data_IF_768884312596
#
_entry.id   IF_768884312596
#
_cell.length_a   1.000
_cell.length_b   1.000
_cell.length_c   1.000
_cell.angle_alpha   90.00
_cell.angle_beta   90.00
_cell.angle_gamma   90.00
#
_symmetry.space_group_name_H-M   'P 1'
#
loop_
_entity.id
_entity.type
_entity.pdbx_description
1 polymer ?
#
# COMPACT_ATOMS: atom_id res chain seq x y z
N UNK A 1 7.44 4.38 17.49
CA UNK A 1 6.54 3.63 17.61
C UNK A 1 5.25 4.06 16.63
N UNK A 2 4.84 3.51 15.62
CA UNK A 2 3.66 3.93 14.97
C UNK A 2 2.40 4.11 16.12
N UNK A 3 1.57 4.79 15.95
CA UNK A 3 -0.15 5.31 16.54
C UNK A 3 -0.96 4.18 16.67
N UNK A 4 -1.47 4.05 17.19
CA UNK A 4 -2.52 3.12 17.29
C UNK A 4 -3.51 3.30 16.17
N UNK A 5 -3.68 4.55 16.09
CA UNK A 5 -4.79 4.76 14.59
C UNK A 5 -3.96 4.38 13.23
N UNK A 6 -2.24 4.84 13.35
CA UNK A 6 -1.93 3.89 12.06
C UNK A 6 -1.84 2.79 11.93
N UNK A 7 -1.75 1.92 13.11
CA UNK A 7 -1.68 0.67 13.05
C UNK A 7 -3.57 0.22 12.66
N UNK A 8 -4.34 0.79 13.41
CA UNK A 8 -5.49 0.40 12.44
C UNK A 8 -5.59 0.69 11.14
N UNK A 9 -5.16 1.54 10.62
CA UNK A 9 -5.46 1.92 9.23
C UNK A 9 -4.65 0.74 8.06
N UNK A 10 -3.48 0.60 8.96
CA UNK A 10 -2.64 -0.41 8.27
C UNK A 10 -3.79 -2.01 7.76
N UNK A 11 -4.13 -2.03 9.15
CA UNK A 11 -5.08 -3.25 8.46
C UNK A 11 -6.25 -3.14 8.17
N UNK A 12 -6.82 -2.25 7.91
CA UNK A 12 -7.91 -1.91 6.96
C UNK A 12 -7.31 -1.72 5.82
N UNK A 13 -6.50 -0.92 5.44
CA UNK A 13 -5.61 -1.04 4.34
C UNK A 13 -5.55 -2.54 3.31
N UNK A 14 -4.89 -3.48 4.56
CA UNK A 14 -4.53 -4.63 3.78
C UNK A 14 -5.83 -5.59 3.89
N UNK A 15 -6.78 -5.69 4.38
CA UNK A 15 -8.65 -5.56 4.21
C UNK A 15 -9.01 -5.56 2.82
N UNK A 16 -8.99 -4.15 2.48
CA UNK A 16 -9.35 -3.59 1.28
C UNK A 16 -8.51 -4.11 0.00
N UNK A 17 -7.36 -4.00 0.26
CA UNK A 17 -6.42 -4.56 -0.57
C UNK A 17 -6.33 -6.13 -1.72
N UNK A 18 -6.83 -6.79 -0.19
CA UNK A 18 -6.77 -8.36 -0.44
C UNK A 18 -7.93 -8.76 -1.63
N UNK A 19 -9.00 -8.07 -0.73
CA UNK A 19 -10.66 -8.17 -1.41
C UNK A 19 -10.44 -7.45 -2.44
N UNK A 20 -9.83 -6.74 -3.12
CA UNK A 20 -9.93 -5.90 -4.23
C UNK A 20 -8.89 -6.75 -4.77
N UNK A 21 -7.98 -7.76 -5.08
CA UNK A 21 -7.17 -8.49 -5.44
C UNK A 21 -7.28 -10.00 -5.72
N UNK A 22 -8.15 -10.18 -4.91
CA UNK A 22 -8.86 -11.88 -4.54
C UNK A 22 -7.46 -13.04 -3.96
N UNK A 23 -6.48 -11.76 -3.43
CA UNK A 23 -5.57 -12.92 -3.02
C UNK A 23 -5.00 -12.48 -1.24
N UNK A 24 -4.39 -13.15 -1.04
CA UNK A 24 -3.75 -12.54 0.63
C UNK A 24 -2.48 -12.58 0.51
N UNK A 25 -1.50 -12.42 0.08
CA UNK A 25 -0.15 -12.06 -0.57
C UNK A 25 0.21 -10.84 -0.27
N UNK A 26 -0.85 -9.68 0.29
CA UNK A 26 -0.32 -8.61 0.37
C UNK A 26 -0.25 -8.16 2.35
N UNK A 27 0.59 -7.26 2.36
CA UNK A 27 0.83 -7.22 3.72
C UNK A 27 1.07 -5.89 4.09
N UNK A 28 0.17 -4.90 5.27
CA UNK A 28 0.46 -3.53 4.99
C UNK A 28 1.14 -3.08 7.02
N UNK A 29 1.94 -2.31 6.44
CA UNK A 29 2.38 -1.91 7.98
C UNK A 29 2.49 -0.48 7.94
N UNK A 30 1.87 -0.09 9.11
CA UNK A 30 2.37 1.58 9.76
C UNK A 30 3.99 1.75 9.31
N UNK A 31 4.39 2.68 9.14
CA UNK A 31 5.94 3.05 9.43
C UNK A 31 5.91 4.76 9.62
N UNK A 32 5.99 4.80 10.72
CA UNK A 32 5.56 6.33 10.77
C UNK A 32 4.08 7.38 10.37
N UNK A 33 4.55 8.21 9.12
CA UNK A 33 3.02 8.61 8.65
C UNK A 33 3.32 7.93 7.56
N UNK A 34 3.37 6.84 7.29
CA UNK A 34 3.09 6.10 5.89
C UNK A 34 2.65 4.85 6.35
N UNK A 35 1.79 4.57 5.48
CA UNK A 35 1.23 2.72 5.01
C UNK A 35 1.80 2.49 4.28
N UNK A 36 3.32 1.63 4.64
CA UNK A 36 3.69 0.43 3.49
C UNK A 36 3.29 -0.56 3.24
N UNK A 37 2.62 -0.66 1.54
CA UNK A 37 1.97 -1.68 1.29
C UNK A 37 3.28 -2.93 0.75
N UNK A 38 3.42 -4.24 1.15
CA UNK A 38 4.46 -5.21 0.53
C UNK A 38 3.49 -6.26 0.05
N UNK A 39 3.77 -6.42 -1.44
CA UNK A 39 3.80 -8.19 -1.30
C UNK A 39 4.62 -9.27 -0.71
N UNK A 40 3.84 -10.29 -0.58
CA UNK A 40 4.15 -11.19 -0.01
C UNK A 40 5.25 -11.94 -1.17
N UNK A 41 6.45 -12.79 -0.82
CA UNK A 41 7.56 -13.47 -1.95
C UNK A 41 8.13 -14.61 -1.53
N UNK A 42 8.12 -15.44 -2.13
CA UNK A 42 8.95 -16.63 -1.42
C UNK A 42 9.99 -16.58 -0.58
N UNK A 43 10.43 -15.62 -0.78
CA UNK A 43 12.13 -15.01 0.40
C UNK A 43 11.63 -13.92 1.30
N UNK A 44 11.62 -13.24 0.70
CA UNK A 44 11.47 -11.47 1.85
C UNK A 44 10.26 -10.64 1.38
N UNK A 45 8.96 -9.95 2.30
CA UNK A 45 7.93 -9.63 1.36
C UNK A 45 8.93 -7.78 1.06
N UNK A 46 8.35 -7.69 -0.27
CA UNK A 46 9.16 -6.77 -1.48
C UNK A 46 8.34 -5.51 -0.95
N UNK A 47 8.54 -4.42 -0.60
CA UNK A 47 7.88 -3.04 -0.55
C UNK A 47 7.68 -2.86 -2.22
N UNK A 48 5.66 -2.45 -2.16
CA UNK A 48 5.75 -1.76 -3.76
C UNK A 48 5.14 -0.71 -3.71
N UNK A 49 4.45 -0.42 -2.78
CA UNK A 49 3.57 0.87 -2.37
C UNK A 49 3.50 1.45 -1.04
N UNK A 50 3.47 3.14 -1.44
CA UNK A 50 3.00 3.43 0.08
C UNK A 50 1.68 4.51 0.16
N UNK A 51 1.19 4.53 1.25
CA UNK A 51 0.38 5.83 1.20
C UNK A 51 0.61 6.97 2.54
N UNK A 52 1.11 7.90 2.15
CA UNK A 52 1.31 9.21 3.21
C UNK A 52 0.57 9.89 3.76
N UNK A 53 0.03 9.95 4.82
CA UNK A 53 -0.77 10.96 5.64
C UNK A 53 -0.73 12.48 5.00
N UNK A 54 -1.55 12.73 4.81
CA UNK A 54 -1.29 14.35 4.04
C UNK A 54 -2.40 15.18 5.06
N UNK A 55 -3.06 14.66 6.07
CA UNK A 55 -3.86 15.04 7.66
C UNK A 55 -5.33 15.08 6.73
N UNK A 56 -6.25 14.88 8.17
CA UNK A 56 -7.37 14.61 8.22
C UNK A 56 -7.85 13.15 7.10
N UNK A 57 -7.37 12.37 7.38
CA UNK A 57 -7.48 10.50 6.39
C UNK A 57 -7.70 11.36 5.14
N UNK A 58 -6.83 12.14 4.64
CA UNK A 58 -6.20 12.14 3.22
C UNK A 58 -4.93 11.64 2.99
N UNK A 59 -5.35 10.91 2.05
CA UNK A 59 -3.55 9.79 1.99
C UNK A 59 -2.95 10.36 -0.15
N UNK A 60 -2.11 10.09 0.44
CA UNK A 60 -1.24 10.36 -1.13
C UNK A 60 -0.35 9.07 -1.33
N UNK A 61 -0.44 8.67 -2.78
CA UNK A 61 0.63 7.46 -2.56
C UNK A 61 1.82 7.58 -3.64
N UNK A 62 2.50 6.54 -3.15
CA UNK A 62 3.50 6.76 -4.40
C UNK A 62 4.28 5.05 -4.29
N UNK A 63 4.58 4.82 -5.30
CA UNK A 63 5.11 3.29 -6.01
C UNK A 63 6.71 3.55 -6.10
N UNK A 64 6.89 1.95 -5.59
CA UNK A 64 8.77 2.03 -5.33
C UNK A 64 9.24 1.31 -6.86
N UNK A 65 10.01 2.32 -7.09
CA UNK A 65 10.34 1.26 -8.50
C UNK A 65 11.42 0.58 -8.54
N UNK A 66 12.16 -0.62 -9.33
CA UNK A 66 12.92 -1.59 -9.06
C UNK A 66 14.58 -0.75 -9.00
N UNK A 67 14.81 0.49 -9.17
CA UNK A 67 16.03 1.39 -8.70
C UNK A 67 15.57 1.76 -6.81
N UNK A 68 14.51 1.25 -6.25
CA UNK A 68 14.45 1.57 -4.77
C UNK A 68 13.16 3.05 -4.97
N UNK A 69 13.67 4.07 -5.96
CA UNK A 69 13.45 5.27 -5.87
C UNK A 69 11.66 5.46 -5.97
N UNK A 70 11.10 6.12 -4.73
CA UNK A 70 9.61 6.50 -4.84
C UNK A 70 9.36 7.66 -6.02
N UNK A 71 8.25 7.00 -6.40
CA UNK A 71 7.42 7.59 -7.92
C UNK A 71 5.95 7.82 -7.53
N UNK A 72 5.48 9.32 -7.15
CA UNK A 72 4.50 9.62 -6.65
C UNK A 72 3.36 9.28 -7.99
N UNK A 73 2.41 8.58 -6.94
CA UNK A 73 1.03 8.45 -8.28
C UNK A 73 0.28 9.69 -8.31
N UNK A 74 -0.68 9.71 -9.19
CA UNK A 74 -1.73 10.78 -9.33
C UNK A 74 -2.73 10.61 -7.99
N UNK A 75 -3.12 11.69 -7.69
CA UNK A 75 -4.36 12.09 -6.73
C UNK A 75 -3.82 12.04 -5.20
N UNK A 76 -4.83 11.87 -4.23
CA UNK A 76 -5.08 11.52 -3.36
C UNK A 76 -6.42 11.72 -2.36
N UNK A 77 -7.03 10.98 -1.72
CA UNK A 77 -8.32 10.46 -1.30
C UNK A 77 -8.27 9.97 0.74
N UNK A 78 -9.34 9.48 1.00
CA UNK A 78 -9.49 8.63 1.70
C UNK A 78 -8.80 6.93 1.33
N UNK A 79 -8.47 6.33 2.43
CA UNK A 79 -8.09 5.49 2.39
C UNK A 79 -8.49 4.43 1.78
N UNK A 80 -9.77 4.51 0.75
CA UNK A 80 -10.57 3.12 0.54
C UNK A 80 -10.17 3.84 -1.32
N UNK A 81 -10.56 4.69 -1.26
CA UNK A 81 -10.10 5.50 -2.60
C UNK A 81 -8.47 5.39 -3.31
N UNK A 82 -7.90 5.72 -2.46
CA UNK A 82 -6.42 5.28 -2.29
C UNK A 82 -5.94 4.07 -2.61
N UNK A 83 -6.85 3.01 -2.05
CA UNK A 83 -6.57 1.19 -2.11
C UNK A 83 -7.24 1.14 -3.51
N UNK A 84 -8.24 1.88 -3.86
CA UNK A 84 -8.72 1.46 -4.98
C UNK A 84 -7.52 1.83 -6.47
N UNK A 85 -7.36 3.19 -6.30
CA UNK A 85 -6.16 3.63 -6.86
C UNK A 85 -4.89 2.87 -7.35
N UNK A 86 -4.66 2.37 -6.06
CA UNK A 86 -3.31 1.47 -6.00
C UNK A 86 -3.16 0.08 -6.61
N UNK A 87 -4.75 -0.27 -6.47
CA UNK A 87 -5.04 -1.72 -7.27
C UNK A 87 -5.01 -1.16 -8.87
N UNK A 88 -5.59 0.02 -9.06
CA UNK A 88 -6.02 -0.29 -10.47
C UNK A 88 -4.86 0.38 -11.44
N UNK A 89 -3.74 1.28 -10.47
CA UNK A 89 -2.30 1.45 -10.87
C UNK A 89 -1.10 0.18 -11.25
N UNK A 90 -1.26 -0.46 -10.34
CA UNK A 90 -0.21 -1.37 -9.98
C UNK A 90 -0.28 -2.85 -9.63
N UNK A 91 -1.88 -2.90 -9.81
CA UNK A 91 -2.24 -4.19 -10.13
C UNK A 91 -0.80 -5.78 -10.52
N UNK A 92 -0.13 -5.29 -11.76
CA UNK A 92 1.08 -6.09 -12.08
C UNK A 92 1.91 -6.04 -11.27
N UNK A 93 2.34 -4.93 -9.90
CA UNK A 93 3.49 -5.25 -9.28
C UNK A 93 2.83 -5.79 -7.58
N UNK A 94 1.01 -5.85 -7.48
CA UNK A 94 0.50 -6.45 -6.42
C UNK A 94 0.35 -8.08 -6.60
N UNK A 95 0.18 -8.59 -8.07
CA UNK A 95 0.21 -10.33 -8.54
C UNK A 95 1.78 -11.20 -7.99
N UNK A 96 0.78 -12.04 -7.04
CA UNK A 96 2.21 -12.60 -6.73
C UNK A 96 3.13 -13.72 -7.89
N UNK A 97 2.28 -13.91 -9.05
CA UNK A 97 3.19 -14.82 -9.94
C UNK A 97 3.42 -14.24 -11.09
N UNK A 98 3.72 -12.57 -10.61
CA UNK A 98 4.25 -11.93 -12.33
C UNK A 98 5.64 -11.95 -12.14
N UNK A 99 6.81 -12.23 -11.07
CA UNK A 99 7.74 -12.15 -11.74
C UNK A 99 8.77 -13.48 -10.83
#
# INVERSE_FOLDING_TARGET
MPTLTAKHHASELQRQLRALLGHDQIVTQAYGAHLLIKRLDDQDPIVVARLSELGRNLYGAAFRSHSGRWEPLPGSGPLDEMAQLVVTLLEPYLQPDNY
#
